data_IF_809545845969
#
_entry.id   IF_809545845969
#
_cell.length_a   1.000
_cell.length_b   1.000
_cell.length_c   1.000
_cell.angle_alpha   90.00
_cell.angle_beta   90.00
_cell.angle_gamma   90.00
#
_symmetry.space_group_name_H-M   'P 1'
#
loop_
_entity.id
_entity.type
_entity.pdbx_description
1 polymer ?
#
# COMPACT_ATOMS: atom_id res chain seq x y z
N UNK A 1 -16.81 2.28 -19.97
CA UNK A 1 -16.43 1.22 -20.61
C UNK A 1 -16.61 0.06 -19.30
N UNK A 2 -15.47 0.03 -18.21
CA UNK A 2 -15.26 -0.84 -17.17
C UNK A 2 -16.43 -0.93 -16.46
N UNK A 3 -17.31 -0.03 -16.09
CA UNK A 3 -18.35 0.11 -15.51
C UNK A 3 -19.31 -1.05 -15.80
N UNK A 4 -19.30 -1.37 -16.65
CA UNK A 4 -20.62 -2.66 -17.25
C UNK A 4 -19.88 -3.93 -16.99
N UNK A 5 -18.55 -4.01 -16.83
CA UNK A 5 -18.00 -5.34 -16.56
C UNK A 5 -17.37 -5.72 -14.87
N UNK A 6 -17.37 -4.19 -13.85
CA UNK A 6 -16.66 -4.60 -12.96
C UNK A 6 -17.44 -3.57 -12.17
N UNK A 7 -17.70 -3.84 -10.63
CA UNK A 7 -18.14 -3.26 -9.66
C UNK A 7 -17.06 -2.06 -9.40
N UNK A 8 -17.47 -0.88 -9.71
CA UNK A 8 -16.36 0.56 -10.00
C UNK A 8 -16.97 0.83 -8.42
N UNK A 9 -15.60 1.62 -8.05
CA UNK A 9 -15.65 2.61 -6.76
C UNK A 9 -15.50 3.49 -7.29
N UNK A 10 -16.11 5.18 -7.60
CA UNK A 10 -15.34 6.55 -7.76
C UNK A 10 -15.61 6.85 -6.70
N UNK A 11 -14.06 7.81 -5.79
CA UNK A 11 -14.45 8.86 -4.96
C UNK A 11 -13.47 9.78 -5.34
N UNK A 12 -14.14 11.39 -4.57
CA UNK A 12 -13.46 12.16 -4.68
C UNK A 12 -12.33 12.19 -3.34
N UNK A 13 -11.05 12.46 -3.69
CA UNK A 13 -10.14 12.03 -3.09
C UNK A 13 -9.57 13.32 -2.03
N UNK A 14 -10.52 14.04 -1.60
CA UNK A 14 -10.47 15.35 -0.50
C UNK A 14 -9.77 15.54 0.45
N UNK A 15 -9.73 14.20 1.17
CA UNK A 15 -8.57 14.08 2.53
C UNK A 15 -7.11 14.29 1.54
N UNK A 16 -6.73 13.21 0.55
CA UNK A 16 -5.44 13.26 -0.34
C UNK A 16 -5.17 15.10 -0.68
N UNK A 17 -6.32 15.38 -1.11
CA UNK A 17 -6.02 16.93 -1.84
C UNK A 17 -5.75 18.05 -0.49
N UNK A 18 -6.63 17.75 0.72
CA UNK A 18 -5.70 18.12 1.98
C UNK A 18 -4.44 18.02 2.08
N UNK A 19 -3.51 17.55 2.02
CA UNK A 19 -2.50 16.91 2.18
C UNK A 19 -1.34 18.25 1.11
N UNK A 20 -2.06 18.78 0.46
CA UNK A 20 -1.29 19.89 -0.53
C UNK A 20 -1.52 21.00 -0.40
N UNK A 21 -3.00 21.48 0.30
CA UNK A 21 -3.90 22.73 -0.08
C UNK A 21 -4.92 22.59 1.05
N UNK A 22 -4.10 22.13 2.48
CA UNK A 22 -4.40 22.53 3.67
C UNK A 22 -4.49 24.23 3.87
N UNK A 23 -3.72 25.01 3.72
CA UNK A 23 -4.25 26.68 3.73
C UNK A 23 -5.27 27.44 2.93
N UNK A 24 -5.80 26.49 2.12
CA UNK A 24 -6.98 27.21 0.97
C UNK A 24 -7.64 25.48 0.88
N UNK A 25 -8.47 25.32 1.68
CA UNK A 25 -9.59 24.14 1.48
C UNK A 25 -10.92 24.41 0.61
N UNK A 26 -11.32 25.64 0.83
CA UNK A 26 -12.28 26.06 0.01
C UNK A 26 -12.06 25.62 -1.73
N UNK A 27 -10.87 25.56 -2.37
CA UNK A 27 -10.73 25.10 -3.38
C UNK A 27 -11.10 23.61 -3.05
N UNK A 28 -10.80 23.16 -2.35
CA UNK A 28 -11.22 21.39 -2.50
C UNK A 28 -12.44 21.14 -2.70
N UNK A 29 -13.17 22.00 -2.13
CA UNK A 29 -15.26 22.33 -1.32
C UNK A 29 -15.61 22.38 -3.08
N UNK A 30 -14.89 23.73 -3.87
CA UNK A 30 -15.66 23.76 -5.11
C UNK A 30 -15.43 22.77 -5.87
N UNK A 31 -14.04 21.82 -6.20
CA UNK A 31 -13.49 20.89 -6.84
C UNK A 31 -14.25 19.54 -6.81
N UNK A 32 -14.88 19.54 -5.75
CA UNK A 32 -15.54 18.28 -5.60
C UNK A 32 -16.44 18.19 -6.15
N UNK A 33 -17.22 19.46 -6.23
CA UNK A 33 -18.63 19.31 -7.21
C UNK A 33 -18.17 19.04 -8.64
N UNK A 34 -17.55 20.19 -9.06
CA UNK A 34 -16.95 20.03 -10.35
C UNK A 34 -16.50 18.81 -11.01
N UNK A 35 -15.75 18.50 -9.89
CA UNK A 35 -15.03 16.73 -10.61
C UNK A 35 -16.42 15.75 -10.78
N UNK A 36 -17.68 15.51 -9.82
CA UNK A 36 -18.13 14.91 -10.20
C UNK A 36 -19.14 14.99 -11.48
N UNK A 37 -18.94 16.76 -11.29
CA UNK A 37 -20.05 16.76 -13.17
C UNK A 37 -19.44 16.19 -13.93
N UNK A 38 -17.95 16.32 -13.91
CA UNK A 38 -16.83 16.33 -15.02
C UNK A 38 -17.50 14.34 -15.79
N UNK A 39 -17.19 13.46 -14.24
CA UNK A 39 -17.81 12.35 -14.29
C UNK A 39 -18.71 11.79 -14.79
N UNK A 40 -19.96 12.37 -14.70
CA UNK A 40 -21.10 12.24 -15.10
C UNK A 40 -21.42 12.80 -16.53
N UNK A 41 -20.87 13.91 -16.99
CA UNK A 41 -20.66 14.46 -18.10
C UNK A 41 -19.73 12.96 -19.14
N UNK A 42 -18.57 12.58 -18.24
CA UNK A 42 -17.65 11.75 -19.13
C UNK A 42 -18.82 10.28 -19.63
N UNK A 43 -19.89 9.83 -18.78
CA UNK A 43 -20.50 9.34 -19.04
C UNK A 43 -20.11 7.94 -17.85
N UNK A 44 -19.92 8.42 -17.01
CA UNK A 44 -20.01 7.39 -15.85
C UNK A 44 -21.46 7.44 -15.17
N UNK A 45 -21.87 6.67 -14.69
CA UNK A 45 -23.36 6.03 -14.89
C UNK A 45 -23.58 5.72 -13.34
N UNK A 46 -24.16 6.71 -12.26
CA UNK A 46 -24.64 6.88 -10.63
C UNK A 46 -25.42 5.40 -10.41
N UNK A 47 -26.20 4.76 -11.62
CA UNK A 47 -27.33 3.59 -11.16
C UNK A 47 -26.03 2.55 -11.34
N UNK A 48 -24.87 1.89 -11.72
CA UNK A 48 -24.20 0.72 -12.02
C UNK A 48 -22.83 0.77 -11.34
N UNK A 49 -22.99 2.09 -10.58
CA UNK A 49 -21.16 2.62 -10.04
C UNK A 49 -21.41 3.20 -8.32
N UNK A 50 -20.25 3.00 -7.44
CA UNK A 50 -20.73 3.63 -6.50
C UNK A 50 -19.68 4.65 -6.14
N UNK A 51 -20.64 6.18 -6.28
CA UNK A 51 -19.49 7.42 -6.16
C UNK A 51 -19.82 8.01 -4.60
N UNK A 52 -18.54 8.12 -4.02
CA UNK A 52 -18.90 8.70 -2.61
C UNK A 52 -17.28 10.22 -2.84
N UNK A 53 -17.70 10.75 -1.77
CA UNK A 53 -16.17 11.58 -1.17
C UNK A 53 -15.23 10.90 0.31
N UNK A 54 -14.28 10.88 -0.23
CA UNK A 54 -13.20 10.10 0.72
C UNK A 54 -13.42 10.41 2.47
N UNK A 55 -13.97 11.95 2.78
CA UNK A 55 -14.20 12.04 4.01
C UNK A 55 -15.95 11.74 4.33
N UNK A 56 -16.69 11.35 3.43
CA UNK A 56 -17.67 10.87 4.17
C UNK A 56 -17.79 9.36 4.33
N UNK A 57 -16.83 8.54 4.26
CA UNK A 57 -16.20 7.00 4.77
C UNK A 57 -15.24 7.05 5.43
N UNK A 58 -15.37 7.46 6.68
CA UNK A 58 -14.04 7.79 7.69
C UNK A 58 -13.38 6.64 8.07
N UNK A 59 -13.99 5.80 7.54
CA UNK A 59 -13.28 3.65 7.65
C UNK A 59 -12.00 4.08 6.59
N UNK A 60 -12.13 4.96 6.13
CA UNK A 60 -10.97 5.61 4.99
C UNK A 60 -9.07 6.18 6.26
N UNK A 61 -9.80 6.43 7.04
CA UNK A 61 -8.72 7.17 8.13
C UNK A 61 -8.47 6.18 9.12
N UNK A 62 -9.78 5.78 9.45
CA UNK A 62 -9.51 4.22 10.60
C UNK A 62 -8.35 3.80 10.11
N UNK A 63 -8.82 3.39 8.79
CA UNK A 63 -7.79 1.81 8.16
C UNK A 63 -6.33 2.49 8.24
N UNK A 64 -6.13 4.04 7.74
CA UNK A 64 -4.73 4.48 7.53
C UNK A 64 -4.17 4.49 8.90
N UNK A 65 -4.90 4.58 9.67
CA UNK A 65 -4.64 5.22 11.74
C UNK A 65 -4.25 3.12 11.54
N UNK A 66 -4.45 2.77 11.69
CA UNK A 66 -4.09 1.28 11.84
C UNK A 66 -3.06 0.62 11.49
N UNK A 67 -2.92 1.06 9.40
CA UNK A 67 -1.56 0.83 8.88
C UNK A 67 -0.61 1.54 9.38
N UNK A 68 -1.04 2.76 9.86
CA UNK A 68 0.47 4.02 9.81
C UNK A 68 1.24 3.37 11.07
N UNK A 69 0.10 2.43 12.09
CA UNK A 69 0.86 1.46 13.48
C UNK A 69 2.01 0.36 13.42
N UNK A 70 2.01 -0.12 11.55
CA UNK A 70 2.39 -1.03 11.30
C UNK A 70 3.83 -0.74 10.48
N UNK A 71 3.81 0.66 9.80
CA UNK A 71 4.32 0.84 8.30
C UNK A 71 5.50 1.55 8.86
N UNK A 72 6.97 0.93 8.96
CA UNK A 72 8.24 1.52 8.74
C UNK A 72 8.05 3.46 8.20
N UNK A 73 9.14 4.23 9.09
CA UNK A 73 9.02 5.43 8.32
C UNK A 73 10.05 5.30 7.44
N UNK A 74 11.01 4.54 7.21
CA UNK A 74 12.09 4.58 6.60
C UNK A 74 11.43 4.10 5.05
N UNK A 75 10.12 3.52 4.84
CA UNK A 75 9.36 3.31 4.17
C UNK A 75 8.77 4.49 3.23
N UNK A 76 8.47 5.04 4.34
CA UNK A 76 8.06 6.46 3.31
C UNK A 76 8.53 7.64 3.42
N UNK A 77 9.88 7.54 3.82
CA UNK A 77 11.07 8.11 3.32
C UNK A 77 11.94 7.96 2.23
N UNK A 78 11.36 6.66 1.89
CA UNK A 78 12.37 6.45 0.51
C UNK A 78 11.42 6.47 -0.50
N UNK A 79 10.05 6.38 -0.33
CA UNK A 79 8.54 6.42 -1.52
C UNK A 79 9.15 8.35 -1.87
N UNK A 80 9.00 9.12 -0.75
CA UNK A 80 9.29 10.95 -1.20
C UNK A 80 10.50 11.06 -1.72
N UNK A 81 11.78 10.46 -1.02
CA UNK A 81 12.91 10.60 -2.33
C UNK A 81 13.02 9.89 -3.68
N UNK A 82 11.92 8.82 -3.64
CA UNK A 82 11.76 8.92 -4.72
C UNK A 82 11.19 10.13 -6.15
N UNK A 83 10.12 10.30 -5.56
CA UNK A 83 9.59 11.24 -6.10
C UNK A 83 10.21 12.81 -6.09
N UNK A 84 11.36 12.86 -5.53
CA UNK A 84 11.52 14.17 -5.66
C UNK A 84 12.49 13.94 -6.77
N UNK A 85 13.26 12.81 -6.71
CA UNK A 85 13.74 12.64 -8.21
C UNK A 85 13.63 12.05 -9.35
N UNK A 86 12.44 11.94 -9.32
CA UNK A 86 11.27 12.24 -10.66
C UNK A 86 10.50 14.01 -11.33
N UNK A 87 11.73 14.89 -10.87
CA UNK A 87 11.57 15.80 -11.37
C UNK A 87 10.58 17.05 -10.60
N UNK A 88 9.63 16.60 -9.82
CA UNK A 88 8.63 17.34 -9.44
C UNK A 88 9.05 18.14 -7.91
N UNK A 89 9.68 18.88 -8.28
CA UNK A 89 10.37 19.48 -6.96
C UNK A 89 8.53 19.95 -5.57
N UNK A 90 9.34 18.94 -4.82
CA UNK A 90 8.34 18.90 -3.58
C UNK A 90 8.36 20.86 -3.43
N UNK A 91 6.81 21.42 -3.88
CA UNK A 91 6.73 22.70 -3.60
C UNK A 91 7.24 23.10 -2.48
N UNK A 92 8.12 24.16 -2.51
CA UNK A 92 8.61 24.65 -1.36
C UNK A 92 8.31 24.64 0.29
N UNK A 93 8.85 23.55 0.84
CA UNK A 93 8.76 23.32 2.09
C UNK A 93 7.82 22.72 2.95
N UNK A 94 6.88 21.82 2.45
CA UNK A 94 5.81 21.64 2.81
C UNK A 94 5.84 19.60 3.30
N UNK A 95 6.84 19.36 4.18
CA UNK A 95 7.34 18.22 4.75
C UNK A 95 6.19 18.22 5.66
N UNK A 96 4.64 18.64 5.77
CA UNK A 96 3.95 18.03 6.50
C UNK A 96 3.95 15.91 6.62
N UNK A 97 3.24 16.05 8.25
CA UNK A 97 3.18 14.71 8.30
C UNK A 97 2.02 13.79 6.97
N UNK A 98 0.87 14.91 7.14
CA UNK A 98 -0.12 14.57 6.31
C UNK A 98 0.57 14.50 4.53
N UNK A 99 1.40 14.81 3.85
CA UNK A 99 2.38 14.57 2.78
C UNK A 99 2.99 13.68 2.83
N UNK A 100 3.74 13.17 3.70
CA UNK A 100 4.45 11.86 4.00
C UNK A 100 3.67 11.09 4.32
N UNK A 101 2.74 11.01 4.72
CA UNK A 101 1.82 9.78 5.24
C UNK A 101 0.64 9.49 4.03
N UNK A 102 0.52 10.22 2.87
CA UNK A 102 0.01 10.11 1.01
C UNK A 102 -0.28 8.79 1.10
N UNK A 103 1.12 8.37 0.67
CA UNK A 103 1.00 6.57 0.31
C UNK A 103 0.29 5.90 0.39
N UNK A 104 0.48 6.26 2.49
CA UNK A 104 -0.43 4.86 2.87
C UNK A 104 -1.80 5.24 3.22
N UNK A 105 -2.19 6.57 3.02
CA UNK A 105 -3.46 6.78 3.17
C UNK A 105 -4.79 6.06 1.52
N UNK A 106 -3.13 6.55 0.29
CA UNK A 106 -3.49 5.73 -0.64
C UNK A 106 -3.58 4.18 -0.66
N UNK A 107 -2.87 3.80 -0.14
CA UNK A 107 -2.82 2.03 0.97
C UNK A 107 -4.10 2.06 1.17
N UNK A 108 -4.82 2.75 2.39
CA UNK A 108 -6.10 2.39 2.86
C UNK A 108 -7.11 2.52 1.63
N UNK A 109 -7.37 3.38 1.11
CA UNK A 109 -8.62 3.50 -0.14
C UNK A 109 -8.37 2.25 -0.93
N UNK A 110 -7.50 2.07 -1.15
CA UNK A 110 -7.27 0.66 -1.87
C UNK A 110 -7.57 -0.82 -1.09
N UNK A 111 -7.33 -0.75 -0.14
CA UNK A 111 -7.40 -2.22 0.41
C UNK A 111 -8.39 -2.15 1.04
N UNK A 112 -9.74 -1.44 1.68
CA UNK A 112 -10.78 -1.06 2.50
C UNK A 112 -11.50 -2.04 1.44
N UNK A 113 -11.59 -1.51 -0.29
CA UNK A 113 -12.50 -1.96 -0.68
C UNK A 113 -12.23 -3.46 -1.66
N UNK A 114 -10.59 -3.94 -1.13
CA UNK A 114 -9.99 -5.16 -1.33
C UNK A 114 -9.62 -4.92 -3.33
N UNK A 115 -9.57 -4.39 -3.52
CA UNK A 115 -9.63 -3.76 -4.94
C UNK A 115 -8.91 -4.53 -5.56
N UNK A 116 -9.33 -5.25 -6.81
CA UNK A 116 -8.75 -6.18 -7.73
C UNK A 116 -7.60 -5.60 -8.87
N UNK A 117 -8.44 -3.94 -9.47
CA UNK A 117 -7.68 -3.51 -10.19
C UNK A 117 -7.70 -2.23 -10.04
N UNK A 118 -6.67 -1.67 -10.14
CA UNK A 118 -6.72 0.00 -9.86
C UNK A 118 -6.26 0.93 -11.14
N UNK A 119 -6.91 1.17 -11.54
CA UNK A 119 -6.81 2.33 -13.03
C UNK A 119 -5.34 3.21 -12.64
N UNK A 120 -4.29 2.98 -13.29
CA UNK A 120 -3.17 3.97 -12.92
C UNK A 120 -2.33 4.71 -14.11
N UNK A 121 -2.06 5.80 -13.62
CA UNK A 121 -0.93 5.69 -14.40
C UNK A 121 0.49 5.45 -14.39
N UNK A 122 1.58 5.17 -15.38
CA UNK A 122 2.93 4.45 -15.00
C UNK A 122 3.26 4.93 -13.98
N UNK A 123 3.44 6.20 -13.81
CA UNK A 123 4.11 7.31 -13.26
C UNK A 123 3.42 7.01 -11.24
N UNK A 124 2.25 6.31 -10.86
CA UNK A 124 1.94 5.72 -10.01
C UNK A 124 1.94 4.28 -9.99
N UNK A 125 2.32 3.89 -10.70
CA UNK A 125 2.99 2.04 -10.18
C UNK A 125 3.84 1.73 -8.63
N UNK A 126 4.74 2.87 -8.27
CA UNK A 126 5.09 2.41 -7.33
C UNK A 126 4.36 2.86 -5.91
N UNK A 127 3.39 3.35 -5.94
CA UNK A 127 2.41 3.73 -4.83
C UNK A 127 1.41 2.29 -4.89
N UNK A 128 1.25 1.59 -6.15
CA UNK A 128 0.87 -0.02 -6.02
C UNK A 128 1.74 -0.86 -5.30
N UNK A 129 2.54 -0.87 -5.70
CA UNK A 129 3.89 -2.08 -5.22
C UNK A 129 4.38 -1.57 -3.78
N UNK A 130 3.97 -0.42 -3.28
CA UNK A 130 3.98 0.18 -1.85
C UNK A 130 2.75 -0.72 -1.01
N UNK A 131 1.55 -0.28 -1.65
CA UNK A 131 0.20 -0.72 -1.06
C UNK A 131 0.83 -2.38 -0.68
N UNK A 132 1.38 -3.00 -1.85
CA UNK A 132 1.40 -4.52 -1.64
C UNK A 132 2.67 -4.81 -0.20
N UNK A 133 3.00 -3.78 -0.40
CA UNK A 133 4.40 -4.01 0.66
C UNK A 133 3.52 -4.15 2.36
N UNK A 134 3.00 -3.15 2.35
CA UNK A 134 1.97 -2.78 3.38
C UNK A 134 0.98 -3.74 3.99
N UNK A 135 0.24 -4.34 2.89
CA UNK A 135 -1.02 -5.68 2.44
C UNK A 135 -0.14 -6.84 3.30
N UNK A 136 1.09 -6.96 2.61
CA UNK A 136 2.01 -8.48 2.93
C UNK A 136 2.38 -8.76 4.44
N UNK A 137 3.01 -6.97 4.77
CA UNK A 137 3.02 -6.66 6.31
C UNK A 137 2.20 -7.07 7.39
N UNK A 138 1.14 -6.45 6.91
CA UNK A 138 -0.35 -6.63 7.68
C UNK A 138 -0.64 -8.38 7.72
N UNK A 139 -0.65 -8.97 6.75
CA UNK A 139 -0.86 -10.40 6.67
C UNK A 139 0.44 -11.31 7.17
N UNK A 140 1.46 -10.52 7.27
CA UNK A 140 2.35 -11.67 7.92
C UNK A 140 2.13 -11.35 9.73
N UNK A 141 1.88 -9.92 10.26
CA UNK A 141 1.54 -9.99 11.57
C UNK A 141 0.19 -10.22 12.33
N UNK A 142 -0.87 -10.34 11.40
CA UNK A 142 -1.94 -10.65 12.03
C UNK A 142 -2.72 -11.66 10.99
N UNK A 143 -2.46 -12.05 9.89
CA UNK A 143 -3.15 -13.12 8.99
C UNK A 143 -2.48 -14.52 9.17
N UNK A 144 -1.94 -14.76 10.32
CA UNK A 144 -1.07 -16.08 10.96
C UNK A 144 -1.83 -17.14 11.23
N UNK A 145 -2.06 -18.07 10.91
CA UNK A 145 -2.80 -19.46 10.88
C UNK A 145 -2.45 -19.94 12.47
N UNK A 146 -3.66 -20.44 13.34
CA UNK A 146 -3.41 -21.31 14.39
C UNK A 146 -1.79 -21.80 14.25
N UNK A 147 -0.78 -21.64 14.74
CA UNK A 147 0.17 -22.52 15.33
C UNK A 147 1.27 -21.92 14.36
N UNK A 148 1.40 -21.12 13.52
CA UNK A 148 1.79 -20.27 12.21
C UNK A 148 3.73 -20.17 12.89
N UNK A 149 3.91 -20.01 14.31
CA UNK A 149 5.40 -19.71 14.81
C UNK A 149 5.73 -20.94 14.67
N UNK A 150 5.03 -22.04 15.44
CA UNK A 150 5.60 -23.11 15.32
C UNK A 150 6.16 -23.95 13.68
N UNK A 151 5.24 -24.00 12.95
CA UNK A 151 5.12 -24.27 11.55
C UNK A 151 6.63 -23.70 10.94
N UNK A 152 6.66 -21.86 10.86
CA UNK A 152 7.07 -21.05 10.13
C UNK A 152 9.03 -21.59 10.76
N UNK A 153 9.24 -22.03 12.22
CA UNK A 153 10.14 -22.13 12.89
C UNK A 153 10.36 -23.87 12.19
N UNK A 154 10.00 -24.85 11.78
CA UNK A 154 9.98 -25.98 11.22
C UNK A 154 10.23 -25.53 10.33
N UNK A 155 9.60 -24.80 8.98
CA UNK A 155 10.05 -24.49 7.73
C UNK A 155 11.53 -23.90 7.66
N UNK A 156 11.72 -22.79 8.53
CA UNK A 156 13.53 -22.10 8.51
C UNK A 156 14.30 -23.40 9.25
N UNK A 157 14.03 -24.36 9.74
CA UNK A 157 15.02 -25.28 10.09
C UNK A 157 15.06 -25.99 8.62
N UNK A 158 13.80 -26.46 7.86
CA UNK A 158 14.16 -27.10 6.36
C UNK A 158 15.16 -26.65 5.54
N UNK A 159 15.53 -25.54 5.63
CA UNK A 159 16.34 -24.64 4.75
C UNK A 159 18.08 -24.91 5.31
N UNK A 160 18.00 -25.43 6.55
CA UNK A 160 19.56 -26.19 7.24
C UNK A 160 19.79 -25.11 7.80
N UNK A 161 21.06 -24.98 8.62
CA UNK A 161 21.55 -24.42 9.86
C UNK A 161 22.16 -22.87 8.91
N UNK A 162 23.03 -23.09 7.98
CA UNK A 162 23.38 -21.54 7.07
C UNK A 162 22.33 -20.96 6.61
N UNK A 163 21.44 -21.06 5.95
CA UNK A 163 20.40 -20.66 4.94
C UNK A 163 19.51 -20.24 6.09
N UNK A 164 18.85 -21.27 6.94
CA UNK A 164 17.89 -20.36 8.35
C UNK A 164 18.76 -19.60 9.10
N UNK A 165 19.77 -19.27 9.25
CA UNK A 165 20.37 -18.33 10.09
C UNK A 165 20.66 -17.09 8.57
N UNK A 166 20.77 -17.18 7.40
CA UNK A 166 20.72 -16.03 6.67
C UNK A 166 19.59 -15.26 6.32
N UNK A 167 18.27 -16.64 6.51
CA UNK A 167 16.86 -16.08 6.43
C UNK A 167 16.65 -14.88 7.35
N UNK A 168 17.14 -15.42 8.16
CA UNK A 168 16.48 -14.57 9.51
C UNK A 168 17.23 -13.17 9.90
N UNK A 169 18.50 -13.17 9.27
CA UNK A 169 19.19 -11.73 8.85
C UNK A 169 18.48 -11.06 7.82
N UNK A 170 18.05 -11.58 7.03
CA UNK A 170 17.46 -10.87 5.30
C UNK A 170 16.11 -10.18 6.27
N UNK A 171 15.54 -11.25 7.15
CA UNK A 171 13.83 -10.91 7.61
C UNK A 171 14.07 -9.97 8.67
N UNK A 172 14.95 -9.85 9.42
CA UNK A 172 15.07 -8.66 10.64
C UNK A 172 15.38 -7.45 9.58
N UNK A 173 16.50 -7.76 8.71
CA UNK A 173 17.33 -6.11 7.95
C UNK A 173 15.55 -5.56 7.01
N UNK A 174 15.10 -6.43 6.33
CA UNK A 174 14.14 -6.14 5.62
C UNK A 174 12.90 -5.31 6.46
N UNK A 175 13.01 -6.11 8.16
CA UNK A 175 11.23 -5.96 9.17
C UNK A 175 12.08 -4.09 9.65
N UNK A 176 13.38 -3.95 9.57
CA UNK A 176 14.20 -2.48 10.34
C UNK A 176 14.30 -1.64 9.14
N UNK A 177 14.52 -1.82 8.03
CA UNK A 177 15.37 -1.17 6.87
C UNK A 177 14.13 -0.99 5.67
N UNK A 178 12.79 -1.98 5.36
CA UNK A 178 12.29 -1.93 3.79
C UNK A 178 13.28 -2.14 2.54
N UNK A 179 14.17 -2.76 2.75
CA UNK A 179 15.10 -2.74 1.54
C UNK A 179 14.96 -3.93 0.28
N UNK A 180 14.24 -3.65 -0.83
CA UNK A 180 13.89 -4.26 -1.56
C UNK A 180 15.00 -5.46 -2.06
N UNK A 181 15.84 -5.49 -2.16
CA UNK A 181 17.16 -6.07 -2.53
C UNK A 181 17.06 -6.63 -1.60
N UNK A 182 17.20 -6.86 -0.32
CA UNK A 182 16.97 -7.27 1.10
C UNK A 182 15.57 -8.75 0.69
N UNK A 183 14.67 -7.87 0.17
CA UNK A 183 13.41 -9.06 0.26
C UNK A 183 13.50 -9.72 -1.01
N UNK A 184 14.22 -9.83 -1.98
CA UNK A 184 14.58 -10.29 -3.21
C UNK A 184 14.90 -11.37 -2.50
N UNK A 185 16.42 -10.86 -1.94
CA UNK A 185 17.59 -12.26 -1.50
C UNK A 185 17.15 -13.16 -0.56
N UNK A 186 16.20 -12.98 0.32
CA UNK A 186 15.09 -13.62 0.89
C UNK A 186 14.22 -14.71 0.08
N UNK A 187 13.25 -14.02 -0.81
CA UNK A 187 12.50 -14.71 -1.38
C UNK A 187 13.31 -15.75 -2.72
N UNK A 188 14.52 -15.41 -2.95
CA UNK A 188 14.97 -16.62 -3.77
C UNK A 188 15.57 -17.20 -3.14
N UNK A 189 16.38 -17.11 -1.97
CA UNK A 189 16.67 -18.43 -0.88
C UNK A 189 15.66 -19.14 -0.52
N UNK A 190 14.38 -18.71 -0.90
CA UNK A 190 13.33 -19.43 -0.53
C UNK A 190 12.63 -20.44 -1.30
N UNK A 191 12.89 -19.88 -2.70
CA UNK A 191 11.70 -20.79 -3.85
C UNK A 191 12.82 -21.39 -4.51
N UNK A 192 14.40 -21.51 -3.62
CA UNK A 192 15.39 -21.93 -4.44
C UNK A 192 15.18 -23.73 -3.71
N UNK A 193 14.55 -22.96 -2.33
CA UNK A 193 14.80 -24.78 -1.82
C UNK A 193 13.91 -25.55 -2.47
N UNK A 194 14.26 -26.70 -3.09
CA UNK A 194 13.09 -28.11 -3.25
C UNK A 194 12.87 -28.83 -1.59
N UNK A 195 13.31 -28.68 -0.79
CA UNK A 195 13.03 -28.89 0.73
C UNK A 195 11.76 -29.06 1.06
N UNK A 196 11.55 -27.83 1.13
CA UNK A 196 9.66 -26.22 1.03
C UNK A 196 9.04 -26.77 0.59
N UNK A 197 7.90 -27.15 0.94
CA UNK A 197 6.37 -27.75 0.90
C UNK A 197 6.02 -25.71 0.39
N UNK A 198 5.21 -25.90 -0.92
CA UNK A 198 4.72 -25.13 -0.93
C UNK A 198 3.91 -23.73 0.20
N UNK A 199 2.98 -24.82 1.41
CA UNK A 199 2.64 -24.04 2.27
C UNK A 199 3.92 -23.63 3.36
N UNK A 200 5.02 -24.28 3.40
CA UNK A 200 6.39 -23.84 4.04
C UNK A 200 6.97 -22.65 3.33
N UNK A 201 6.70 -22.73 1.83
CA UNK A 201 7.34 -21.26 1.13
C UNK A 201 6.44 -19.97 1.76
N UNK A 202 5.20 -20.67 1.57
CA UNK A 202 3.70 -19.08 2.06
C UNK A 202 4.13 -18.04 3.25
N UNK A 203 4.77 -19.35 4.35
CA UNK A 203 4.93 -18.94 5.44
C UNK A 203 6.17 -18.13 5.50
N UNK A 204 7.15 -18.32 4.59
CA UNK A 204 8.54 -17.25 4.34
C UNK A 204 8.43 -16.26 4.33
N UNK A 205 7.55 -16.39 2.57
CA UNK A 205 7.59 -14.90 2.07
C UNK A 205 6.66 -13.95 2.30
#
# INVERSE_FOLDING_TARGET
>A
ELQHEYECFFFVADWQALTTHYDSPEIIEESVLEMVIDWLAAGVDPAQVTIFIQSKVPEHAELYTLLSMITPLSWMEKFSAHKDRQGKPSSKGLLTYGFLGYPLLQSADILLYRATQVPLCKNQLPNIEFTRDVARRFNHLYGKEKGYEVKAEEAIKKLGSKKGHLYRDLKKSYQEGGDEQVLESAQSLVEEQQSLSHGDKERLL
#
